data_IF_212614236771
#
_entry.id   IF_212614236771
#
_cell.length_a   1.000
_cell.length_b   1.000
_cell.length_c   1.000
_cell.angle_alpha   90.00
_cell.angle_beta   90.00
_cell.angle_gamma   90.00
#
_symmetry.space_group_name_H-M   'P 1'
#
loop_
_entity.id
_entity.type
_entity.pdbx_description
1 polymer ?
#
# COMPACT_ATOMS: atom_id res chain seq x y z
N UNK A 1 -29.79 -1.04 7.72
CA UNK A 1 -28.61 -0.84 6.66
C UNK A 1 -27.23 -1.26 7.43
N UNK A 2 -26.12 -2.30 6.88
CA UNK A 2 -25.33 -2.65 7.53
C UNK A 2 -24.11 -1.46 7.59
N UNK A 3 -23.90 -0.63 7.74
CA UNK A 3 -22.90 0.66 8.01
C UNK A 3 -21.61 -0.43 8.83
N UNK A 4 -21.00 -1.74 7.90
CA UNK A 4 -19.48 -1.86 8.11
C UNK A 4 -18.68 -0.97 7.19
N UNK A 5 -18.08 -0.14 8.47
CA UNK A 5 -16.99 0.14 8.20
C UNK A 5 -15.60 -0.79 8.11
N UNK A 6 -15.11 -0.13 6.34
CA UNK A 6 -13.97 -0.77 6.13
C UNK A 6 -12.52 -0.20 6.40
N UNK A 7 -11.12 -1.07 7.36
CA UNK A 7 -9.94 -0.77 7.57
C UNK A 7 -9.21 -1.41 6.95
N UNK A 8 -8.58 -0.65 6.27
CA UNK A 8 -7.06 -1.11 5.65
C UNK A 8 -5.96 -0.61 6.03
N UNK A 9 -5.25 -1.26 6.99
CA UNK A 9 -3.95 -1.43 7.66
C UNK A 9 -3.00 -1.68 6.65
N UNK A 10 -2.09 -1.22 6.27
CA UNK A 10 -0.53 -1.70 5.95
C UNK A 10 0.39 -1.40 7.51
N UNK A 11 1.24 -2.58 7.18
CA UNK A 11 2.64 -2.64 8.07
C UNK A 11 3.69 -2.65 7.36
N UNK A 12 4.65 -1.77 6.70
CA UNK A 12 5.73 -1.45 5.96
C UNK A 12 7.02 -2.31 6.59
N UNK A 13 7.59 -3.25 6.16
CA UNK A 13 8.81 -4.35 6.52
C UNK A 13 8.68 -4.62 7.79
N UNK A 14 7.38 -5.97 7.37
CA UNK A 14 7.01 -6.75 8.26
C UNK A 14 6.14 -7.86 7.72
N UNK A 15 7.49 -8.90 7.11
CA UNK A 15 7.32 -10.36 6.75
C UNK A 15 6.07 -11.08 7.82
N UNK A 16 5.58 -12.01 6.55
CA UNK A 16 4.73 -12.69 7.63
C UNK A 16 5.56 -13.57 8.86
N UNK A 17 6.36 -14.26 8.84
CA UNK A 17 7.18 -15.04 9.77
C UNK A 17 7.21 -14.14 10.75
N UNK A 18 7.62 -13.03 10.91
CA UNK A 18 7.44 -12.00 12.12
C UNK A 18 6.29 -11.97 12.65
N UNK A 19 5.15 -11.74 12.09
CA UNK A 19 3.69 -11.40 12.35
C UNK A 19 3.65 -12.96 13.56
N UNK A 20 3.89 -13.86 12.60
CA UNK A 20 3.59 -14.83 13.30
C UNK A 20 4.41 -15.47 14.45
N UNK A 21 5.40 -15.12 14.28
CA UNK A 21 6.48 -15.45 15.67
C UNK A 21 5.91 -14.37 17.04
N UNK A 22 5.94 -13.18 16.94
CA UNK A 22 5.36 -12.13 17.65
C UNK A 22 3.87 -12.56 18.58
N UNK A 23 2.63 -13.21 17.30
CA UNK A 23 2.09 -13.56 17.85
C UNK A 23 1.89 -15.32 19.16
N UNK A 24 3.13 -16.07 18.77
CA UNK A 24 3.07 -17.29 19.38
C UNK A 24 3.86 -16.75 20.71
N UNK A 25 4.80 -15.48 20.53
CA UNK A 25 5.66 -14.97 21.87
C UNK A 25 4.11 -14.28 22.57
N UNK A 26 3.19 -14.03 22.50
CA UNK A 26 2.33 -13.38 23.03
C UNK A 26 2.32 -11.69 23.20
N UNK A 27 3.25 -10.90 22.06
CA UNK A 27 3.92 -9.84 21.60
C UNK A 27 2.77 -9.53 21.09
N UNK A 28 1.68 -9.55 20.71
CA UNK A 28 0.65 -9.05 19.59
C UNK A 28 -0.58 -10.04 19.99
N UNK A 29 -1.02 -9.80 20.90
CA UNK A 29 -2.23 -10.75 21.48
C UNK A 29 -3.49 -10.27 20.57
N UNK A 30 -3.73 -9.46 20.20
CA UNK A 30 -4.87 -8.75 19.16
C UNK A 30 -4.57 -8.69 18.20
N UNK A 31 -3.54 -8.93 17.57
CA UNK A 31 -3.84 -9.62 15.77
C UNK A 31 -3.88 -11.18 15.91
N UNK A 32 -3.20 -11.66 16.81
CA UNK A 32 -3.24 -13.51 17.55
C UNK A 32 -4.44 -13.46 17.27
N UNK A 33 -5.29 -12.94 18.03
CA UNK A 33 -7.07 -13.47 18.04
C UNK A 33 -7.79 -12.94 16.58
N UNK A 34 -7.39 -12.09 16.04
CA UNK A 34 -7.66 -11.19 14.82
C UNK A 34 -7.74 -12.48 13.62
N UNK A 35 -6.22 -13.21 14.01
CA UNK A 35 -6.22 -14.79 12.72
C UNK A 35 -6.66 -15.49 13.12
N UNK A 36 -7.30 -15.83 14.56
CA UNK A 36 -7.92 -17.18 14.37
C UNK A 36 -8.98 -16.43 14.13
N UNK A 37 -9.90 -15.44 14.14
CA UNK A 37 -11.60 -15.24 13.56
C UNK A 37 -11.10 -14.73 11.78
N UNK A 38 -9.77 -14.79 10.93
CA UNK A 38 -9.60 -14.28 10.03
C UNK A 38 -9.28 -15.28 9.20
N UNK A 39 -8.05 -14.85 8.20
CA UNK A 39 -7.64 -15.80 6.89
C UNK A 39 -5.92 -14.58 7.36
N UNK A 40 -5.00 -15.84 7.45
CA UNK A 40 -3.76 -15.15 7.61
C UNK A 40 -3.42 -16.16 6.55
N UNK A 41 -2.40 -15.29 5.37
CA UNK A 41 -1.65 -16.27 4.33
C UNK A 41 -0.61 -15.69 3.80
N UNK A 42 0.26 -15.78 3.47
CA UNK A 42 1.94 -15.53 2.47
C UNK A 42 1.04 -14.55 0.96
N UNK A 43 1.34 -13.57 1.01
CA UNK A 43 1.21 -13.15 -0.43
C UNK A 43 2.33 -12.38 -0.94
N UNK A 44 2.60 -12.86 -2.21
CA UNK A 44 3.23 -12.19 -3.01
C UNK A 44 3.37 -10.57 -3.03
N UNK A 45 4.53 -10.02 -3.11
CA UNK A 45 4.83 -8.74 -3.13
C UNK A 45 4.67 -8.19 -4.68
N UNK A 46 4.60 -7.05 -4.77
CA UNK A 46 4.74 -6.42 -6.27
C UNK A 46 6.52 -6.72 -6.71
N UNK A 47 6.69 -6.82 -8.53
CA UNK A 47 7.94 -6.66 -9.21
C UNK A 47 7.97 -5.30 -9.95
N UNK A 48 9.02 -4.80 -9.32
CA UNK A 48 9.82 -5.10 -8.05
C UNK A 48 9.63 -4.77 -6.85
N UNK A 49 10.04 -5.49 -5.92
CA UNK A 49 9.93 -5.59 -4.62
C UNK A 49 10.25 -4.24 -3.15
N UNK A 50 9.96 -3.29 -4.09
CA UNK A 50 10.57 -1.86 -3.40
C UNK A 50 8.90 -1.37 -2.54
N UNK A 51 9.38 -1.00 -1.66
CA UNK A 51 7.84 -0.06 -1.49
C UNK A 51 7.42 0.89 -1.64
N UNK A 52 7.91 1.99 -3.10
CA UNK A 52 6.96 2.86 -3.26
C UNK A 52 6.15 1.98 -4.71
N UNK A 53 6.77 0.84 -4.74
CA UNK A 53 5.79 -0.07 -5.88
C UNK A 53 4.85 -0.68 -5.63
N UNK A 54 4.86 -1.55 -3.95
CA UNK A 54 4.51 -1.87 -3.62
C UNK A 54 2.87 -1.45 -2.68
N UNK A 55 3.46 -0.09 -2.36
CA UNK A 55 2.52 0.37 -2.15
C UNK A 55 1.62 1.16 -3.43
N UNK A 56 2.07 1.61 -4.34
CA UNK A 56 1.36 2.35 -5.38
C UNK A 56 0.33 0.98 -5.67
N UNK A 57 0.40 -0.36 -6.25
CA UNK A 57 -0.17 -1.68 -6.68
C UNK A 57 -1.29 -2.07 -5.46
N UNK A 58 -0.70 -1.64 -4.24
CA UNK A 58 -2.09 -2.26 -3.30
C UNK A 58 -3.00 -0.64 -3.47
N UNK A 59 -2.69 0.36 -3.10
CA UNK A 59 -3.62 1.52 -3.47
C UNK A 59 -4.19 1.56 -4.95
N UNK A 60 -3.67 1.39 -6.00
CA UNK A 60 -4.49 1.12 -7.24
C UNK A 60 -4.86 -0.63 -7.85
N UNK A 61 -4.59 -1.21 -7.15
CA UNK A 61 -4.76 -2.83 -7.35
C UNK A 61 -4.32 -2.95 -8.91
N UNK A 62 -3.45 -2.33 -9.03
CA UNK A 62 -2.53 -1.98 -10.72
C UNK A 62 -0.98 -2.83 -10.86
N UNK A 63 -0.61 -3.06 -11.49
CA UNK A 63 0.68 -3.80 -11.85
C UNK A 63 1.97 -2.10 -11.93
N UNK A 64 3.13 -2.58 -11.91
CA UNK A 64 3.90 -1.64 -12.00
C UNK A 64 3.90 -0.84 -13.51
N UNK A 65 3.96 -1.66 -14.68
CA UNK A 65 3.14 -1.17 -15.87
C UNK A 65 1.98 -0.49 -16.51
N UNK A 66 1.16 -0.60 -15.02
CA UNK A 66 -0.06 0.25 -15.59
C UNK A 66 -0.22 1.66 -14.97
N UNK A 67 0.75 1.82 -13.38
CA UNK A 67 0.52 2.92 -12.58
C UNK A 67 1.81 3.58 -12.62
N UNK A 68 2.75 3.13 -13.12
CA UNK A 68 3.57 3.50 -13.70
C UNK A 68 4.97 4.21 -12.85
N UNK A 69 4.86 3.57 -11.74
CA UNK A 69 6.39 3.79 -10.71
C UNK A 69 7.07 2.57 -10.60
N UNK A 70 7.96 2.87 -10.17
CA UNK A 70 9.00 1.14 -10.50
C UNK A 70 10.00 1.66 -9.32
N UNK A 71 10.23 3.01 -8.88
CA UNK A 71 11.32 2.59 -7.70
C UNK A 71 11.41 4.40 -6.69
N UNK A 72 11.94 4.24 -6.25
CA UNK A 72 11.80 5.12 -5.56
C UNK A 72 12.87 6.53 -6.36
N UNK A 73 13.83 5.98 -7.24
CA UNK A 73 13.97 7.01 -8.00
C UNK A 73 13.65 6.88 -9.60
N UNK A 74 13.65 7.83 -10.50
CA UNK A 74 13.25 8.07 -12.23
C UNK A 74 14.57 8.88 -12.71
N UNK A 75 14.24 8.53 -13.83
CA UNK A 75 15.24 9.88 -15.13
C UNK A 75 14.50 10.88 -15.44
N UNK A 76 14.51 12.03 -15.24
CA UNK A 76 14.54 12.89 -16.46
C UNK A 76 14.42 12.29 -17.77
N UNK A 77 13.40 12.61 -18.61
CA UNK A 77 12.93 12.39 -19.75
C UNK A 77 14.45 12.97 -20.26
N UNK A 78 15.09 12.08 -21.66
CA UNK A 78 15.91 12.55 -22.13
C UNK A 78 17.31 12.77 -21.48
N UNK A 79 17.63 12.47 -20.50
CA UNK A 79 18.53 12.90 -19.32
C UNK A 79 19.10 11.55 -18.55
N UNK A 80 20.37 12.00 -17.86
CA UNK A 80 20.98 11.14 -16.84
C UNK A 80 20.48 11.59 -15.31
N UNK A 81 19.72 13.10 -15.24
CA UNK A 81 19.38 13.05 -14.44
C UNK A 81 18.61 12.64 -13.41
N UNK A 82 18.41 11.97 -12.37
CA UNK A 82 17.64 11.63 -11.59
C UNK A 82 16.84 12.53 -10.80
N UNK A 83 15.58 11.76 -10.01
CA UNK A 83 14.09 12.47 -9.84
C UNK A 83 13.49 11.63 -8.95
N UNK A 84 13.04 12.05 -8.17
CA UNK A 84 11.86 11.66 -6.89
C UNK A 84 10.85 11.29 -7.72
N UNK A 85 9.81 10.32 -7.76
CA UNK A 85 8.26 9.92 -8.34
C UNK A 85 7.73 10.63 -6.93
N UNK A 86 6.71 11.44 -7.28
CA UNK A 86 5.38 11.56 -6.23
C UNK A 86 4.15 11.54 -6.36
N UNK A 87 3.33 11.74 -6.13
CA UNK A 87 2.24 11.42 -6.44
C UNK A 87 1.13 11.40 -7.77
N UNK A 88 1.51 12.77 -8.36
CA UNK A 88 2.28 13.17 -9.04
C UNK A 88 1.96 12.13 -10.68
N UNK A 89 3.25 11.44 -10.50
CA UNK A 89 3.23 10.39 -11.50
C UNK A 89 2.65 9.31 -11.72
N UNK A 90 1.87 9.07 -10.80
CA UNK A 90 0.92 7.84 -10.10
C UNK A 90 -0.40 7.63 -11.68
N UNK A 91 -0.43 6.92 -12.46
CA UNK A 91 -1.01 7.12 -13.76
C UNK A 91 -2.25 6.40 -13.48
N UNK A 92 -2.45 5.36 -12.49
CA UNK A 92 -3.73 4.98 -11.97
C UNK A 92 -4.51 5.53 -11.04
N UNK A 93 -5.53 5.58 -11.02
CA UNK A 93 -6.27 6.35 -10.16
C UNK A 93 -6.21 4.99 -8.19
N UNK A 94 -5.87 5.56 -7.38
CA UNK A 94 -6.40 5.06 -6.06
C UNK A 94 -7.59 4.31 -5.84
N UNK A 95 -8.17 3.32 -5.07
CA UNK A 95 -9.28 2.71 -5.33
C UNK A 95 -10.42 3.45 -4.38
N UNK A 96 -9.69 4.65 -3.56
CA UNK A 96 -10.33 5.51 -2.65
C UNK A 96 -11.16 6.83 -3.35
N UNK A 97 -10.42 7.04 -5.13
CA UNK A 97 -10.70 7.92 -5.71
C UNK A 97 -11.96 7.29 -6.47
N UNK A 98 -12.40 5.79 -6.50
CA UNK A 98 -13.31 5.41 -7.25
C UNK A 98 -14.10 4.87 -6.27
N UNK A 99 -14.19 5.22 -4.62
CA UNK A 99 -15.03 5.15 -3.73
C UNK A 99 -16.61 5.68 -3.11
N UNK A 100 -17.53 5.43 -3.52
CA UNK A 100 -18.82 6.60 -3.30
C UNK A 100 -18.98 6.59 -1.87
N UNK A 101 -18.14 6.66 -1.11
CA UNK A 101 -18.76 6.45 0.60
C UNK A 101 -17.63 7.46 0.96
N UNK A 102 -17.49 7.62 2.54
CA UNK A 102 -16.98 8.82 3.02
C UNK A 102 -15.17 7.44 3.87
N UNK A 103 -14.36 8.54 2.96
CA UNK A 103 -12.94 7.68 3.50
C UNK A 103 -11.70 8.85 3.91
N UNK A 104 -11.01 8.25 4.94
CA UNK A 104 -9.99 8.98 5.54
C UNK A 104 -8.74 7.84 5.32
N UNK A 105 -7.66 8.92 4.72
CA UNK A 105 -6.53 8.35 3.97
C UNK A 105 -5.06 8.55 5.29
N UNK A 106 -4.58 8.22 5.53
CA UNK A 106 -3.33 8.47 6.58
C UNK A 106 -1.97 7.73 6.37
N UNK A 107 -1.02 8.25 6.31
CA UNK A 107 0.40 7.85 6.20
C UNK A 107 0.64 6.93 4.93
N UNK A 108 -0.32 7.01 4.16
CA UNK A 108 0.30 6.17 3.04
C UNK A 108 1.25 6.69 2.41
N UNK A 109 2.29 5.81 1.65
CA UNK A 109 3.58 6.22 0.89
C UNK A 109 3.53 6.73 -0.17
N UNK A 110 4.06 7.79 -0.54
CA UNK A 110 4.04 8.46 -2.11
C UNK A 110 2.96 9.02 -1.97
N UNK A 111 1.99 9.59 -1.50
CA UNK A 111 0.82 10.61 -1.78
C UNK A 111 0.67 11.64 -1.72
N UNK A 112 2.43 12.43 -1.34
CA UNK A 112 2.38 14.03 -1.87
C UNK A 112 2.44 13.80 -2.78
N UNK A 113 2.51 15.32 -3.26
CA UNK A 113 1.49 16.57 -3.00
C UNK A 113 0.33 15.96 -2.65
N UNK A 114 -0.64 15.71 -1.57
CA UNK A 114 -2.26 15.84 -1.52
C UNK A 114 -2.46 16.20 -3.04
N UNK A 115 -4.06 15.22 -2.84
CA UNK A 115 -4.98 15.68 -4.10
C UNK A 115 -6.23 15.57 -3.36
N UNK A 116 -7.35 16.07 -4.03
CA UNK A 116 -8.17 15.92 -3.83
C UNK A 116 -9.03 14.86 -3.63
N UNK A 117 -9.69 14.09 -2.62
CA UNK A 117 -9.94 12.71 -3.05
C UNK A 117 -11.35 13.07 -4.03
N UNK A 118 -12.29 12.58 -5.22
CA UNK A 118 -12.90 12.67 -5.83
C UNK A 118 -14.51 12.21 -5.27
#
# INVERSE_FOLDING_TARGET
MNDSRTVIIGLDGVPFEMVRTLCEMDVMPCTRELIKHGVFKTMCSSIPEVSSVAWSSMITGKNPGEHGIFGFMDLFENSYKMRFPDFRDLKSRPFWDEWGGKSVIINVPSTYPVREMS
#
